data_IF_265973965908
#
_entry.id   IF_265973965908
#
_cell.length_a   1.000
_cell.length_b   1.000
_cell.length_c   1.000
_cell.angle_alpha   90.00
_cell.angle_beta   90.00
_cell.angle_gamma   90.00
#
_symmetry.space_group_name_H-M   'P 1'
#
loop_
_entity.id
_entity.type
_entity.pdbx_description
1 polymer ?
#
# COMPACT_ATOMS: atom_id res chain seq x y z
N UNK A 1 -3.43 -11.33 9.72
CA UNK A 1 -1.62 -10.86 9.43
C UNK A 1 -1.37 -11.20 7.83
N UNK A 2 -0.36 -10.45 7.28
CA UNK A 2 0.21 -10.76 5.89
C UNK A 2 1.11 -10.89 6.13
N UNK A 3 1.45 -12.71 6.05
CA UNK A 3 2.93 -12.99 5.81
C UNK A 3 3.58 -12.80 4.50
N UNK A 4 4.79 -11.58 4.74
CA UNK A 4 5.03 -11.54 3.72
C UNK A 4 6.31 -12.51 3.34
N UNK A 5 6.47 -13.10 2.12
CA UNK A 5 7.55 -13.67 1.59
C UNK A 5 8.21 -13.10 0.67
N UNK A 6 9.70 -13.01 0.93
CA UNK A 6 10.28 -12.21 0.29
C UNK A 6 11.38 -13.26 -0.61
N UNK A 7 11.24 -13.07 -1.45
CA UNK A 7 12.51 -13.71 -2.59
C UNK A 7 14.03 -13.14 -2.58
N UNK A 8 14.29 -13.79 -3.01
CA UNK A 8 15.81 -13.05 -2.96
C UNK A 8 16.76 -13.90 -4.69
N UNK A 9 16.79 -13.22 -5.91
CA UNK A 9 17.50 -13.55 -6.89
C UNK A 9 18.84 -14.21 -6.48
N UNK A 10 19.11 -15.53 -5.90
CA UNK A 10 20.55 -15.79 -5.79
C UNK A 10 20.83 -16.62 -7.19
N UNK A 11 21.82 -16.44 -8.04
CA UNK A 11 22.64 -16.48 -9.44
C UNK A 11 24.31 -16.94 -9.05
N UNK A 12 24.69 -17.67 -9.88
CA UNK A 12 26.19 -17.94 -9.96
C UNK A 12 27.29 -16.71 -10.53
N UNK A 13 26.80 -15.61 -10.50
CA UNK A 13 27.24 -15.11 -11.29
C UNK A 13 27.38 -13.23 -10.69
N UNK A 14 27.90 -12.44 -11.12
CA UNK A 14 27.50 -10.72 -10.44
C UNK A 14 26.34 -10.32 -10.80
N UNK A 15 25.72 -10.47 -9.62
CA UNK A 15 24.17 -9.99 -9.88
C UNK A 15 24.02 -8.77 -9.88
N UNK A 16 23.59 -7.65 -10.52
CA UNK A 16 23.46 -6.11 -10.75
C UNK A 16 22.92 -5.68 -8.98
N UNK A 17 23.10 -6.20 -7.94
CA UNK A 17 22.58 -5.48 -6.45
C UNK A 17 22.01 -6.62 -5.57
N UNK A 18 21.55 -6.27 -4.76
CA UNK A 18 21.44 -7.58 -3.95
C UNK A 18 20.06 -7.11 -3.21
N UNK A 19 18.93 -7.29 -3.88
CA UNK A 19 17.37 -7.11 -3.56
C UNK A 19 16.67 -8.49 -3.01
N UNK A 20 16.35 -7.99 -2.11
CA UNK A 20 14.67 -8.98 -1.76
C UNK A 20 13.91 -8.16 -2.27
N UNK A 21 12.73 -9.03 -2.78
CA UNK A 21 11.11 -8.31 -3.09
C UNK A 21 10.39 -9.18 -2.49
N UNK A 22 9.17 -8.70 -2.08
CA UNK A 22 8.57 -9.32 -1.43
C UNK A 22 7.33 -9.61 -2.72
N UNK A 23 7.43 -11.26 -2.93
CA UNK A 23 6.26 -11.41 -3.73
C UNK A 23 4.84 -11.32 -3.90
N UNK A 24 4.01 -11.27 -2.62
CA UNK A 24 3.10 -10.34 -2.60
C UNK A 24 2.89 -9.28 -3.51
N UNK A 25 3.87 -8.62 -2.25
CA UNK A 25 3.26 -6.60 -2.41
C UNK A 25 4.66 -5.96 -3.65
N UNK A 26 5.32 -6.73 -3.50
CA UNK A 26 6.56 -6.34 -4.75
C UNK A 26 7.50 -5.27 -4.16
N UNK A 27 7.51 -5.36 -2.66
CA UNK A 27 8.29 -4.11 -1.69
C UNK A 27 9.51 -4.79 -2.23
N UNK A 28 10.56 -3.58 -2.27
CA UNK A 28 11.94 -4.06 -2.51
C UNK A 28 12.47 -3.22 -1.67
N UNK A 29 13.49 -4.47 -1.04
CA UNK A 29 14.21 -3.71 0.69
C UNK A 29 15.80 -4.38 0.37
N UNK A 30 16.70 -3.74 0.80
CA UNK A 30 18.28 -4.73 0.54
C UNK A 30 18.40 -5.54 1.10
N UNK A 31 19.01 -6.56 0.68
CA UNK A 31 19.58 -8.19 1.35
C UNK A 31 21.40 -8.17 1.47
N UNK A 32 21.22 -8.99 2.72
CA UNK A 32 23.11 -9.02 2.99
C UNK A 32 23.57 -10.09 2.10
N UNK A 33 24.39 -9.31 1.14
CA UNK A 33 25.33 -10.36 0.00
C UNK A 33 25.68 -11.63 0.99
N UNK A 34 26.41 -10.66 1.45
CA UNK A 34 27.51 -11.87 2.48
C UNK A 34 26.75 -13.11 3.01
N UNK A 35 25.63 -12.88 3.95
CA UNK A 35 24.51 -14.21 4.21
C UNK A 35 24.00 -15.07 3.29
N UNK A 36 24.17 -14.08 1.82
CA UNK A 36 23.20 -15.39 1.04
C UNK A 36 24.13 -15.70 -0.50
N UNK A 37 25.70 -15.20 -0.77
CA UNK A 37 26.38 -15.93 -1.75
C UNK A 37 26.83 -16.79 -2.03
N UNK A 38 26.58 -17.96 -0.70
CA UNK A 38 27.25 -18.76 -1.10
C UNK A 38 26.03 -20.01 -1.24
N UNK A 39 25.04 -20.00 -0.81
CA UNK A 39 23.31 -20.42 -0.24
C UNK A 39 23.37 -21.65 -1.58
N UNK A 40 23.46 -21.29 -2.53
CA UNK A 40 22.84 -21.99 -4.10
C UNK A 40 24.60 -23.14 -4.26
N UNK A 41 25.84 -22.59 -3.71
CA UNK A 41 26.54 -23.75 -3.61
C UNK A 41 26.37 -24.39 -2.83
N UNK A 42 26.41 -23.92 -1.56
CA UNK A 42 26.53 -24.89 0.08
C UNK A 42 25.65 -25.73 -0.37
N UNK A 43 24.13 -25.20 -0.67
CA UNK A 43 22.92 -26.08 -0.41
C UNK A 43 22.16 -26.16 -1.64
N UNK A 44 22.56 -27.31 -2.66
CA UNK A 44 22.11 -27.50 -4.05
C UNK A 44 20.40 -27.95 -3.57
N UNK A 45 19.50 -27.23 -4.23
CA UNK A 45 18.35 -27.62 -4.11
C UNK A 45 17.76 -28.66 -4.90
N UNK A 46 18.46 -29.25 -6.33
CA UNK A 46 18.46 -30.01 -7.37
C UNK A 46 18.45 -31.48 -6.16
N UNK A 47 19.10 -31.85 -5.32
CA UNK A 47 19.08 -33.45 -4.95
C UNK A 47 18.43 -33.15 -3.48
N UNK A 48 17.20 -32.30 -3.20
CA UNK A 48 16.68 -32.35 -2.11
C UNK A 48 14.53 -32.36 -2.89
N UNK A 49 14.43 -33.24 -2.99
CA UNK A 49 12.64 -33.81 -3.35
C UNK A 49 12.04 -32.53 -2.98
N UNK A 50 11.37 -31.63 -3.68
CA UNK A 50 10.44 -30.38 -4.01
C UNK A 50 9.73 -30.13 -2.59
N UNK A 51 9.05 -31.21 -1.98
CA UNK A 51 8.19 -31.53 -0.81
C UNK A 51 8.93 -31.33 0.59
N UNK A 52 10.58 -31.48 0.61
CA UNK A 52 11.40 -31.11 1.56
C UNK A 52 12.23 -29.82 1.20
N UNK A 53 12.07 -28.91 0.32
CA UNK A 53 12.86 -28.06 0.05
C UNK A 53 13.07 -26.90 0.64
N UNK A 54 11.62 -25.88 1.02
CA UNK A 54 11.50 -25.32 2.01
C UNK A 54 12.47 -25.55 3.55
N UNK A 55 11.70 -26.94 3.66
CA UNK A 55 12.35 -27.17 5.08
C UNK A 55 14.21 -27.16 5.35
N UNK A 56 14.17 -27.64 3.90
CA UNK A 56 16.19 -27.14 3.93
C UNK A 56 16.39 -25.88 3.40
N UNK A 57 16.03 -25.07 2.77
CA UNK A 57 15.86 -23.77 2.47
C UNK A 57 15.94 -23.35 4.41
N UNK A 58 14.92 -23.72 5.20
CA UNK A 58 15.19 -22.80 6.66
C UNK A 58 16.00 -23.05 7.69
N UNK A 59 16.27 -24.60 7.81
CA UNK A 59 17.58 -25.34 8.39
C UNK A 59 19.03 -24.10 7.72
N UNK A 60 18.76 -24.04 6.55
CA UNK A 60 20.31 -23.35 5.60
C UNK A 60 20.21 -22.09 6.55
N UNK A 61 19.38 -21.10 6.34
CA UNK A 61 19.30 -19.61 6.57
C UNK A 61 19.07 -19.07 7.36
N UNK A 62 17.82 -19.99 8.42
CA UNK A 62 17.22 -19.54 9.92
C UNK A 62 17.40 -20.57 10.37
N UNK A 63 17.76 -21.49 11.03
CA UNK A 63 17.41 -22.49 11.61
C UNK A 63 16.85 -22.23 12.97
N UNK A 64 16.89 -21.24 13.55
CA UNK A 64 15.85 -21.14 14.79
C UNK A 64 14.32 -20.38 14.23
N UNK A 65 13.99 -20.39 12.95
CA UNK A 65 12.98 -19.57 12.45
C UNK A 65 11.60 -20.06 13.67
N UNK A 66 11.70 -21.62 13.20
CA UNK A 66 10.38 -22.71 14.23
C UNK A 66 10.44 -22.11 15.34
N UNK A 67 11.71 -21.99 16.29
CA UNK A 67 11.92 -21.60 17.73
C UNK A 67 11.21 -20.29 17.87
N UNK A 68 11.89 -19.65 17.22
CA UNK A 68 11.54 -17.85 16.98
C UNK A 68 10.04 -17.57 17.29
N UNK A 69 9.53 -18.26 16.39
CA UNK A 69 7.94 -17.90 15.77
C UNK A 69 7.13 -18.81 16.66
N UNK A 70 7.57 -19.23 17.20
CA UNK A 70 6.50 -20.66 17.08
C UNK A 70 5.18 -20.41 18.52
N UNK A 71 5.59 -19.35 19.26
CA UNK A 71 4.81 -18.91 20.21
C UNK A 71 3.43 -17.85 19.61
N UNK A 72 4.30 -16.96 18.29
CA UNK A 72 3.31 -16.24 17.13
C UNK A 72 2.71 -17.19 16.29
N UNK A 73 2.90 -18.36 15.88
CA UNK A 73 2.43 -19.23 15.20
C UNK A 73 1.40 -19.57 16.07
N UNK A 74 1.59 -20.12 17.07
CA UNK A 74 0.43 -20.56 17.94
C UNK A 74 -0.50 -20.10 18.57
N UNK A 75 -0.72 -18.30 18.83
CA UNK A 75 -1.18 -17.24 19.39
C UNK A 75 -2.10 -17.03 17.64
N UNK A 76 -1.58 -17.09 16.42
CA UNK A 76 -2.55 -16.67 15.10
C UNK A 76 -2.97 -17.94 14.88
N UNK A 77 -3.02 -19.21 14.72
CA UNK A 77 -3.38 -20.30 14.49
C UNK A 77 -5.06 -20.24 15.60
N UNK A 78 -4.51 -20.08 17.51
CA UNK A 78 -5.84 -19.81 18.38
C UNK A 78 -6.90 -18.43 17.81
N UNK A 79 -5.90 -17.94 17.20
CA UNK A 79 -6.99 -16.38 17.23
C UNK A 79 -7.64 -17.39 15.84
N UNK A 80 -7.33 -17.77 14.94
CA UNK A 80 -8.05 -18.44 13.45
C UNK A 80 -9.04 -19.39 13.51
N UNK A 81 -8.96 -19.61 14.96
CA UNK A 81 -9.99 -20.94 15.53
C UNK A 81 -10.92 -20.18 16.19
N UNK A 82 -10.66 -19.21 16.54
CA UNK A 82 -11.60 -17.99 17.68
C UNK A 82 -11.35 -18.74 19.25
N UNK A 83 -10.21 -19.16 19.61
CA UNK A 83 -10.34 -19.74 20.91
C UNK A 83 -9.68 -18.93 21.88
N UNK A 84 -8.88 -17.98 21.02
CA UNK A 84 -7.53 -17.42 21.52
C UNK A 84 -8.20 -16.04 22.90
N UNK A 85 -7.51 -16.65 24.19
CA UNK A 85 -8.01 -15.52 24.83
C UNK A 85 -6.74 -14.28 24.96
N UNK A 86 -7.63 -12.89 24.61
CA UNK A 86 -6.40 -12.13 24.48
C UNK A 86 -6.84 -11.27 25.36
N UNK A 87 -5.74 -10.37 26.39
CA UNK A 87 -5.78 -9.42 26.97
C UNK A 87 -6.29 -7.82 26.40
N UNK A 88 -6.17 -7.07 26.70
CA UNK A 88 -6.79 -5.30 25.80
C UNK A 88 -5.13 -5.44 25.55
N UNK A 89 -4.18 -5.17 26.05
CA UNK A 89 -2.82 -4.67 25.67
C UNK A 89 -2.31 -5.21 24.80
N UNK A 90 -2.46 -6.82 24.79
CA UNK A 90 -1.96 -7.30 23.29
C UNK A 90 -2.77 -7.56 22.26
N UNK A 91 -4.37 -7.65 22.26
CA UNK A 91 -5.56 -7.24 21.35
C UNK A 91 -4.98 -5.86 20.52
N UNK A 92 -4.88 -4.97 21.44
CA UNK A 92 -4.44 -2.99 21.24
C UNK A 92 -3.22 -3.80 19.63
N UNK A 93 -2.12 -3.72 20.42
CA UNK A 93 -1.07 -4.08 20.08
C UNK A 93 -0.95 -4.86 18.80
N UNK A 94 -1.74 -5.99 18.23
CA UNK A 94 -1.74 -6.77 17.28
C UNK A 94 -3.14 -6.31 16.49
N UNK A 95 -3.48 -5.57 16.95
CA UNK A 95 -4.29 -4.11 15.57
C UNK A 95 -3.58 -3.34 14.92
N UNK A 96 -2.87 -2.71 15.84
CA UNK A 96 -2.04 -1.23 15.49
C UNK A 96 -0.61 -1.96 14.37
N UNK A 97 -0.03 -3.36 14.81
CA UNK A 97 0.70 -3.66 14.37
C UNK A 97 1.14 -3.54 12.15
N UNK A 98 -0.25 -3.94 11.84
CA UNK A 98 -0.44 -4.14 10.27
C UNK A 98 -0.52 -2.40 10.36
N UNK A 99 -0.96 -1.61 10.64
CA UNK A 99 -0.66 -0.30 10.56
C UNK A 99 0.95 0.81 10.64
N UNK A 100 1.34 0.08 11.38
CA UNK A 100 2.95 0.46 11.42
C UNK A 100 3.63 -0.42 10.57
N UNK A 101 3.68 -1.81 10.04
CA UNK A 101 4.45 -2.01 8.96
C UNK A 101 3.83 -1.91 7.76
N UNK A 102 2.67 -1.26 7.57
CA UNK A 102 2.24 -0.72 6.02
C UNK A 102 2.89 0.44 5.95
N UNK A 103 3.08 1.32 6.88
CA UNK A 103 3.60 2.71 7.02
C UNK A 103 4.27 3.15 6.23
N UNK A 104 5.91 2.69 6.12
CA UNK A 104 6.97 3.09 5.25
C UNK A 104 6.18 3.22 4.06
N UNK A 105 5.23 1.97 3.26
CA UNK A 105 5.16 1.68 2.05
C UNK A 105 3.89 2.65 1.68
N UNK A 106 3.10 3.36 2.42
CA UNK A 106 2.11 4.55 2.52
C UNK A 106 2.83 6.07 2.31
N UNK A 107 3.94 5.90 3.69
CA UNK A 107 4.59 7.17 3.37
C UNK A 107 5.53 7.61 1.66
N UNK A 108 6.50 6.13 1.38
CA UNK A 108 6.89 6.72 0.18
C UNK A 108 5.57 6.79 -0.89
N UNK A 109 4.85 6.04 -1.26
CA UNK A 109 3.89 6.22 -1.78
C UNK A 109 3.12 8.00 -1.72
N UNK A 110 2.95 8.44 -0.94
CA UNK A 110 2.66 9.99 -0.78
C UNK A 110 3.63 10.81 -0.92
N UNK A 111 4.92 10.58 -0.89
CA UNK A 111 6.39 11.46 -1.26
C UNK A 111 6.32 11.10 -2.67
N UNK A 112 6.20 10.48 -3.22
CA UNK A 112 5.56 10.01 -5.03
C UNK A 112 4.02 10.88 -5.91
N UNK A 113 4.67 11.43 -6.85
CA UNK A 113 3.02 12.34 -6.98
C UNK A 113 2.85 10.70 -8.05
N UNK A 114 2.30 10.09 -7.35
CA UNK A 114 1.30 9.07 -8.51
C UNK A 114 0.63 9.61 -9.39
N UNK A 115 0.55 9.51 -10.53
CA UNK A 115 -0.22 10.14 -11.98
C UNK A 115 -1.01 9.26 -11.77
N UNK A 116 -2.16 9.11 -12.16
CA UNK A 116 -3.22 8.30 -12.18
C UNK A 116 -3.80 8.41 -13.76
N UNK A 117 -4.20 6.99 -14.13
CA UNK A 117 -5.03 7.93 -15.66
C UNK A 117 -6.39 8.89 -15.36
N UNK A 118 -7.07 8.16 -14.69
CA UNK A 118 -8.24 9.29 -14.07
C UNK A 118 -7.75 10.99 -14.14
N UNK A 119 -6.69 10.91 -13.31
CA UNK A 119 -5.60 12.13 -13.12
C UNK A 119 -5.07 12.86 -14.64
N UNK A 120 -4.42 11.99 -14.97
CA UNK A 120 -4.30 12.09 -16.59
C UNK A 120 -4.79 12.47 -17.37
N UNK A 121 -6.04 12.05 -17.29
CA UNK A 121 -7.70 12.22 -18.29
C UNK A 121 -7.80 13.71 -18.27
N UNK A 122 -7.87 14.05 -16.58
CA UNK A 122 -8.27 15.42 -16.01
C UNK A 122 -7.26 16.62 -16.64
N UNK A 123 -5.82 16.34 -16.43
CA UNK A 123 -4.97 17.27 -16.62
C UNK A 123 -5.14 17.48 -18.13
N UNK A 124 -5.46 16.20 -19.00
CA UNK A 124 -5.40 16.88 -20.30
C UNK A 124 -6.90 17.08 -20.86
N UNK A 125 -7.67 17.27 -20.14
CA UNK A 125 -9.16 17.82 -20.70
C UNK A 125 -9.20 19.47 -19.73
N UNK A 126 -8.08 19.71 -19.07
CA UNK A 126 -8.00 21.08 -18.36
C UNK A 126 -7.19 21.71 -19.58
N UNK A 127 -6.63 21.06 -20.38
CA UNK A 127 -5.64 21.41 -21.44
C UNK A 127 -6.71 21.96 -22.66
N UNK A 128 -7.36 20.67 -22.70
CA UNK A 128 -8.04 20.82 -23.98
C UNK A 128 -8.68 21.55 -24.10
N UNK A 129 -9.67 22.08 -23.25
CA UNK A 129 -10.90 22.55 -23.33
C UNK A 129 -11.12 23.73 -22.82
N UNK A 130 -10.12 24.74 -22.48
CA UNK A 130 -10.04 26.39 -22.98
C UNK A 130 -9.57 26.62 -24.83
N UNK A 131 -8.14 25.41 -24.50
CA UNK A 131 -8.16 25.73 -26.33
C UNK A 131 -9.16 25.73 -26.94
N UNK A 132 -10.26 24.63 -26.60
CA UNK A 132 -11.35 24.41 -27.61
C UNK A 132 -12.44 25.02 -27.41
N UNK A 133 -12.12 26.05 -26.21
CA UNK A 133 -13.10 26.74 -26.00
C UNK A 133 -12.67 28.27 -26.96
N UNK A 134 -11.89 28.36 -26.82
CA UNK A 134 -10.84 29.46 -27.50
C UNK A 134 -11.42 29.71 -29.14
N UNK A 135 -10.82 28.06 -29.81
CA UNK A 135 -11.12 28.01 -31.06
C UNK A 135 -12.64 27.91 -31.05
N UNK A 136 -13.32 27.45 -30.46
CA UNK A 136 -15.16 27.43 -30.79
C UNK A 136 -15.67 29.12 -30.39
N UNK A 137 -15.08 30.38 -29.90
CA UNK A 137 -15.31 31.04 -29.65
C UNK A 137 -15.07 32.49 -30.38
N UNK A 138 -13.43 31.97 -31.40
CA UNK A 138 -13.20 32.75 -32.63
C UNK A 138 -14.12 32.45 -33.55
N UNK A 139 -14.96 31.20 -33.88
CA UNK A 139 -15.95 30.79 -34.98
C UNK A 139 -16.65 30.95 -35.36
N UNK A 140 -17.84 31.48 -34.03
CA UNK A 140 -19.13 31.53 -33.76
C UNK A 140 -19.48 32.64 -33.10
N UNK A 141 -18.33 33.64 -32.43
CA UNK A 141 -18.97 34.92 -31.38
C UNK A 141 -18.07 36.22 -33.12
N UNK A 142 -19.00 36.82 -33.48
CA UNK A 142 -18.64 38.52 -33.96
C UNK A 142 -19.49 39.50 -33.02
N UNK A 143 -18.33 40.80 -32.85
CA UNK A 143 -18.80 41.57 -32.53
C UNK A 143 -18.56 42.03 -31.07
N UNK A 144 -19.40 42.85 -30.08
CA UNK A 144 -19.35 42.71 -28.50
C UNK A 144 -19.02 41.53 -27.99
N UNK A 145 -20.01 40.48 -27.89
CA UNK A 145 -19.52 39.19 -27.50
C UNK A 145 -18.38 38.87 -27.10
N UNK A 146 -17.17 39.11 -28.18
CA UNK A 146 -15.66 38.99 -28.09
C UNK A 146 -15.00 39.66 -26.03
N UNK A 147 -15.79 40.69 -25.89
CA UNK A 147 -15.11 41.69 -25.37
C UNK A 147 -15.59 40.60 -23.55
N UNK A 148 -16.07 39.68 -23.79
CA UNK A 148 -16.86 38.47 -22.50
C UNK A 148 -15.97 37.26 -22.41
N UNK A 149 -15.56 37.20 -23.72
CA UNK A 149 -14.12 36.27 -24.33
C UNK A 149 -12.97 35.75 -22.61
N UNK A 150 -12.46 37.08 -22.42
CA UNK A 150 -11.21 36.83 -21.59
C UNK A 150 -11.93 36.43 -19.92
N UNK A 151 -13.40 37.08 -19.78
CA UNK A 151 -13.86 36.28 -18.62
C UNK A 151 -14.70 35.03 -18.02
N UNK A 152 -14.69 34.32 -19.49
CA UNK A 152 -15.50 33.00 -19.47
C UNK A 152 -14.17 32.35 -19.77
N UNK A 153 -12.98 32.44 -20.83
CA UNK A 153 -11.69 31.86 -20.47
C UNK A 153 -10.96 31.40 -18.99
N UNK A 154 -10.69 32.74 -18.60
CA UNK A 154 -10.81 32.47 -16.91
C UNK A 154 -11.40 32.22 -16.12
N UNK A 155 -12.73 31.77 -16.26
CA UNK A 155 -13.89 30.99 -15.50
C UNK A 155 -13.45 29.51 -15.89
N UNK A 156 -13.36 29.28 -17.34
CA UNK A 156 -12.78 27.56 -17.40
C UNK A 156 -11.24 27.17 -17.36
N UNK A 157 -10.52 28.33 -17.04
CA UNK A 157 -9.14 27.95 -16.30
C UNK A 157 -9.26 27.62 -15.45
N UNK A 158 -10.20 28.48 -14.44
CA UNK A 158 -10.09 28.35 -12.68
C UNK A 158 -10.96 27.12 -12.44
N UNK A 159 -12.27 26.95 -13.19
CA UNK A 159 -13.06 25.36 -12.91
C UNK A 159 -12.07 24.61 -12.91
N UNK A 160 -11.14 24.36 -14.42
CA UNK A 160 -9.95 23.27 -15.00
C UNK A 160 -9.02 23.11 -13.54
N UNK A 161 -8.24 23.98 -13.18
CA UNK A 161 -7.43 24.38 -12.35
C UNK A 161 -8.05 23.26 -10.64
N UNK A 162 -9.28 24.09 -10.31
CA UNK A 162 -9.48 23.62 -9.25
C UNK A 162 -10.21 21.84 -9.36
N UNK A 163 -10.70 21.76 -10.60
CA UNK A 163 -11.23 20.24 -11.00
C UNK A 163 -9.85 19.48 -10.76
N UNK A 164 -8.57 19.65 -11.40
CA UNK A 164 -7.22 18.71 -11.43
C UNK A 164 -6.67 18.96 -9.31
N UNK A 165 -7.16 20.26 -9.07
CA UNK A 165 -6.50 19.62 -7.69
C UNK A 165 -7.56 18.96 -6.36
N UNK A 166 -8.87 18.57 -7.03
CA UNK A 166 -9.59 18.12 -6.24
C UNK A 166 -9.40 16.26 -7.18
N UNK A 167 -9.14 16.27 -8.19
CA UNK A 167 -8.76 14.98 -8.45
C UNK A 167 -8.09 14.44 -8.29
N UNK A 168 -6.38 15.02 -7.91
CA UNK A 168 -5.36 14.78 -7.13
C UNK A 168 -5.35 14.34 -5.50
N UNK A 169 -6.00 15.24 -5.25
CA UNK A 169 -6.42 14.82 -3.53
C UNK A 169 -7.71 13.49 -3.81
N UNK A 170 -8.49 13.26 -4.93
CA UNK A 170 -9.02 11.87 -4.76
C UNK A 170 -8.19 10.37 -5.33
N UNK A 171 -6.69 10.79 -5.85
CA UNK A 171 -6.30 10.12 -6.63
C UNK A 171 -5.41 9.56 -5.02
N UNK A 172 -4.96 10.14 -4.21
CA UNK A 172 -4.13 9.89 -3.39
C UNK A 172 -5.00 8.56 -2.47
N UNK A 173 -6.43 9.17 -2.22
CA UNK A 173 -7.33 8.27 -1.45
C UNK A 173 -8.33 7.06 -2.41
N UNK A 174 -8.03 6.98 -3.31
CA UNK A 174 -7.90 5.67 -4.17
C UNK A 174 -7.51 4.91 -4.34
N UNK A 175 -5.80 5.10 -4.12
CA UNK A 175 -4.68 4.44 -3.86
C UNK A 175 -4.39 3.82 -2.40
N UNK A 176 -5.00 4.28 -1.58
CA UNK A 176 -5.52 3.61 -0.09
C UNK A 176 -6.77 2.67 -0.33
N UNK A 177 -7.12 3.42 -0.90
CA UNK A 177 -8.56 2.10 -0.95
C UNK A 177 -8.60 0.76 -2.10
N UNK A 178 -7.33 1.52 -2.91
CA UNK A 178 -7.18 -0.26 -3.84
C UNK A 178 -6.02 -1.18 -3.32
N UNK A 179 -4.83 -0.24 -2.95
CA UNK A 179 -3.77 -1.04 -2.77
C UNK A 179 -3.43 -1.55 -0.86
N UNK A 180 -4.13 -0.60 0.15
CA UNK A 180 -3.61 -0.24 1.34
C UNK A 180 -4.82 -1.25 2.80
N UNK A 181 -5.86 -0.47 1.73
CA UNK A 181 -7.20 -1.02 2.49
C UNK A 181 -7.58 -2.68 2.57
N UNK A 182 -7.50 -3.45 1.47
CA UNK A 182 -7.44 -5.11 1.26
C UNK A 182 -6.51 -5.67 1.79
N UNK A 183 -5.26 -5.02 2.39
CA UNK A 183 -3.90 -5.65 3.04
C UNK A 183 -4.57 -5.54 4.52
N UNK A 184 -4.55 -4.28 4.55
CA UNK A 184 -5.55 -3.64 6.41
C UNK A 184 -6.51 -4.84 6.57
N UNK A 185 -7.47 -4.92 5.81
CA UNK A 185 -8.54 -6.02 6.28
C UNK A 185 -8.59 -7.98 5.95
N UNK A 186 -7.50 -7.93 5.33
CA UNK A 186 -7.11 -9.26 5.55
C UNK A 186 -6.08 -9.34 6.87
N UNK A 187 -5.52 -8.24 7.35
CA UNK A 187 -4.65 -8.57 8.45
C UNK A 187 -5.62 -8.15 9.77
N UNK A 188 -6.52 -7.74 9.41
CA UNK A 188 -7.63 -7.15 10.76
C UNK A 188 -8.67 -8.53 11.11
N UNK A 189 -9.07 -9.27 9.61
CA UNK A 189 -10.54 -9.95 9.56
C UNK A 189 -9.92 -11.32 10.91
N UNK A 190 -9.27 -11.38 10.88
CA UNK A 190 -9.04 -12.80 12.58
C UNK A 190 -9.14 -12.18 13.41
N UNK A 191 -9.05 -10.99 13.66
CA UNK A 191 -8.97 -10.01 15.13
C UNK A 191 -10.50 -9.57 15.06
N UNK A 192 -11.45 -9.46 14.20
CA UNK A 192 -12.58 -8.72 14.53
C UNK A 192 -12.56 -7.60 15.32
N UNK A 193 -11.36 -6.59 14.83
CA UNK A 193 -11.55 -5.62 15.65
C UNK A 193 -13.41 -4.49 15.69
N UNK A 194 -13.22 -4.35 17.00
CA UNK A 194 -14.50 -3.26 17.09
C UNK A 194 -14.49 -1.73 16.17
N UNK A 195 -15.32 -1.02 16.49
CA UNK A 195 -14.78 0.55 15.74
C UNK A 195 -14.05 1.13 16.48
N UNK A 196 -14.64 1.25 18.10
CA UNK A 196 -14.08 1.71 19.02
C UNK A 196 -12.87 1.84 19.43
N UNK A 197 -12.24 0.11 19.12
CA UNK A 197 -10.62 -0.37 19.13
C UNK A 197 -10.12 0.72 17.89
N UNK A 198 -10.79 0.62 16.44
CA UNK A 198 -10.06 1.11 15.25
C UNK A 198 -9.58 2.59 15.44
N UNK A 199 -10.70 3.04 16.32
CA UNK A 199 -10.78 4.54 16.32
C UNK A 199 -9.84 5.52 17.54
N UNK A 200 -9.29 4.29 18.37
CA UNK A 200 -8.32 4.41 19.35
C UNK A 200 -7.14 4.26 18.78
N UNK A 201 -6.68 3.33 17.56
CA UNK A 201 -5.82 2.59 17.10
C UNK A 201 -4.90 3.82 16.10
N UNK A 202 -6.16 4.45 15.59
CA UNK A 202 -5.95 5.40 14.76
C UNK A 202 -5.63 6.64 14.91
N UNK A 203 -5.82 7.17 16.14
CA UNK A 203 -5.69 8.13 16.83
C UNK A 203 -4.51 8.29 17.49
N UNK A 204 -3.78 7.17 17.60
CA UNK A 204 -2.57 6.94 18.58
C UNK A 204 -1.84 7.11 17.62
N UNK A 205 -1.79 6.55 16.06
CA UNK A 205 -0.97 6.38 14.66
C UNK A 205 -0.65 8.06 14.52
N UNK A 206 -2.05 9.08 14.87
CA UNK A 206 -2.33 10.52 14.17
C UNK A 206 -1.40 11.24 15.08
N UNK A 207 -1.06 11.21 16.56
CA UNK A 207 -0.09 11.29 17.72
C UNK A 207 0.92 11.29 17.28
N UNK A 208 1.64 9.87 16.91
CA UNK A 208 2.64 9.32 16.76
C UNK A 208 3.19 10.30 14.92
N UNK A 209 2.45 10.59 14.59
CA UNK A 209 2.98 11.69 13.16
C UNK A 209 2.65 10.57 11.86
N UNK A 210 2.34 9.51 11.99
CA UNK A 210 1.82 8.99 10.64
C UNK A 210 0.68 9.08 9.77
N UNK A 211 1.08 9.36 8.47
CA UNK A 211 -0.07 9.38 7.25
C UNK A 211 -1.08 8.81 7.22
N UNK A 212 -0.98 7.57 8.07
CA UNK A 212 -2.22 6.94 8.02
C UNK A 212 -3.09 7.09 9.15
N UNK A 213 -2.73 7.68 9.93
CA UNK A 213 -3.27 8.08 11.31
C UNK A 213 -4.22 9.32 10.64
N UNK A 214 -3.61 10.32 10.01
CA UNK A 214 -4.55 11.57 9.20
C UNK A 214 -5.77 10.98 8.05
N UNK A 215 -5.14 10.04 7.84
CA UNK A 215 -5.74 10.24 6.26
C UNK A 215 -6.55 8.71 6.32
N UNK A 216 -6.48 7.69 6.86
CA UNK A 216 -7.68 6.80 7.15
C UNK A 216 -8.60 7.39 8.18
N UNK A 217 -10.31 7.28 7.45
CA UNK A 217 -10.93 6.88 8.08
C UNK A 217 -11.65 5.65 8.49
N UNK A 218 -11.94 5.70 10.26
CA UNK A 218 -12.69 3.94 10.25
C UNK A 218 -13.91 3.43 9.31
N UNK A 219 -14.69 4.07 9.02
CA UNK A 219 -15.55 4.52 8.20
C UNK A 219 -15.63 3.84 7.10
N UNK A 220 -14.50 3.86 6.51
CA UNK A 220 -13.96 3.04 5.16
C UNK A 220 -13.73 1.65 5.36
N UNK A 221 -12.97 1.58 6.71
CA UNK A 221 -12.62 0.32 6.87
C UNK A 221 -13.70 -0.63 7.45
N UNK A 222 -14.88 -0.53 7.89
CA UNK A 222 -15.80 -1.18 8.29
C UNK A 222 -16.59 -1.90 6.99
N UNK A 223 -16.44 -1.48 5.91
CA UNK A 223 -17.33 -2.25 5.35
C UNK A 223 -16.22 -3.41 4.05
N UNK A 224 -14.90 -3.18 4.07
CA UNK A 224 -14.15 -4.56 4.40
C UNK A 224 -14.11 -5.35 5.32
N UNK A 225 -13.99 -5.37 7.01
CA UNK A 225 -13.93 -6.11 7.78
C UNK A 225 -15.12 -6.80 8.51
N UNK A 226 -16.24 -6.13 7.69
CA UNK A 226 -17.68 -7.68 7.36
C UNK A 226 -16.65 -8.88 6.71
N UNK A 227 -17.59 -9.88 7.40
CA UNK A 227 -17.17 -11.33 6.70
C UNK A 227 -18.50 -11.46 5.46
N UNK A 228 -18.46 -11.56 4.38
CA UNK A 228 -19.22 -11.78 2.93
C UNK A 228 -19.56 -12.85 3.30
#
# INVERSE_FOLDING_TARGET
MAGHVYGVSVGGGKLAGFERFCLTCKTVLGAEHEAYSNIAKDYPLERVPESNQISHLIRATNPELAERYARRLELEQDLRRGNAVIDTATRKHLIKEPFLILAPAVERAFESTHIDLPLLLTIAAAIAVPIGAFWLFDLFLVGDAKELMPMFLAAIGLASFVAVLVQGHLAKNRFLRRHFYPKLAQALVPLRPQPAELAMVLSELRQLGFALGKRTNPAALEPLLRPA
#
